data_IF_085457010703
#
_entry.id   IF_085457010703
#
_cell.length_a   1.000
_cell.length_b   1.000
_cell.length_c   1.000
_cell.angle_alpha   90.00
_cell.angle_beta   90.00
_cell.angle_gamma   90.00
#
_symmetry.space_group_name_H-M   'P 1'
#
loop_
_entity.id
_entity.type
_entity.pdbx_description
1 polymer ?
#
# COMPACT_ATOMS: atom_id res chain seq x y z
N UNK A 1 -23.13 -23.42 5.03
CA UNK A 1 -23.11 -22.07 5.52
C UNK A 1 -22.01 -21.67 6.16
N UNK A 2 -21.27 -22.66 7.16
CA UNK A 2 -20.36 -22.20 7.95
C UNK A 2 -18.79 -20.79 7.27
N UNK A 3 -18.11 -21.80 6.70
CA UNK A 3 -17.24 -21.32 6.28
C UNK A 3 -16.92 -19.83 5.44
N UNK A 4 -18.17 -19.27 4.34
CA UNK A 4 -18.10 -17.87 4.03
C UNK A 4 -18.48 -17.41 4.89
N UNK A 5 -19.92 -17.37 5.38
CA UNK A 5 -20.13 -16.65 6.68
C UNK A 5 -19.49 -16.03 7.32
N UNK A 6 -18.17 -17.02 7.98
CA UNK A 6 -16.74 -16.74 8.88
C UNK A 6 -15.56 -15.96 8.37
N UNK A 7 -15.70 -16.28 6.85
CA UNK A 7 -14.74 -15.80 6.02
C UNK A 7 -15.06 -13.97 5.99
N UNK A 8 -16.63 -13.62 6.12
CA UNK A 8 -17.21 -12.74 5.54
C UNK A 8 -16.93 -11.28 6.95
N UNK A 9 -17.43 -12.18 8.01
CA UNK A 9 -16.73 -11.78 9.18
C UNK A 9 -15.33 -11.04 9.44
N UNK A 10 -14.69 -11.91 9.11
CA UNK A 10 -13.08 -11.30 9.57
C UNK A 10 -12.78 -10.46 8.44
N UNK A 11 -13.08 -10.38 7.39
CA UNK A 11 -12.83 -9.69 6.58
C UNK A 11 -13.77 -8.12 6.64
N UNK A 12 -14.70 -8.12 7.03
CA UNK A 12 -15.13 -6.92 8.08
C UNK A 12 -14.29 -6.68 9.46
N UNK A 13 -13.84 -7.38 10.14
CA UNK A 13 -13.18 -7.34 11.14
C UNK A 13 -11.89 -6.64 10.95
N UNK A 14 -11.38 -7.42 9.67
CA UNK A 14 -9.98 -6.23 9.01
C UNK A 14 -10.41 -5.42 8.67
N UNK A 15 -11.29 -4.79 7.65
CA UNK A 15 -11.63 -3.59 7.06
C UNK A 15 -12.21 -2.41 8.16
N UNK A 16 -12.85 -2.95 9.36
CA UNK A 16 -13.29 -1.77 10.33
C UNK A 16 -11.52 -2.02 11.16
N UNK A 17 -10.92 -2.60 11.77
CA UNK A 17 -10.09 -2.28 12.64
C UNK A 17 -8.81 -1.78 11.79
N UNK A 18 -8.42 -2.25 10.65
CA UNK A 18 -7.78 -1.03 9.93
C UNK A 18 -7.97 0.49 10.01
N UNK A 19 -9.40 0.30 9.60
CA UNK A 19 -10.33 2.10 9.56
C UNK A 19 -9.87 2.51 10.77
N UNK A 20 -10.48 2.12 12.02
CA UNK A 20 -10.57 2.15 13.27
C UNK A 20 -9.19 2.93 14.26
N UNK A 21 -8.01 1.69 13.64
CA UNK A 21 -6.95 2.08 14.03
C UNK A 21 -6.14 3.27 12.83
N UNK A 22 -6.64 3.34 12.17
CA UNK A 22 -5.74 4.39 11.05
C UNK A 22 -6.69 5.50 11.68
N UNK A 23 -7.89 6.22 12.15
CA UNK A 23 -8.46 7.17 12.65
C UNK A 23 -8.34 7.58 13.73
N UNK A 24 -7.96 6.79 14.78
CA UNK A 24 -7.06 6.45 16.40
C UNK A 24 -5.85 7.56 15.92
N UNK A 25 -5.35 6.40 14.92
CA UNK A 25 -3.71 6.89 14.92
C UNK A 25 -3.53 8.50 13.84
N UNK A 26 -4.33 8.80 13.07
CA UNK A 26 -4.01 9.82 12.70
C UNK A 26 -4.61 10.92 13.58
N UNK A 27 -5.97 10.95 14.63
CA UNK A 27 -6.04 11.90 15.48
C UNK A 27 -5.21 11.92 16.47
N UNK A 28 -4.07 11.59 17.02
CA UNK A 28 -2.57 11.50 18.11
C UNK A 28 -1.93 12.15 17.13
N UNK A 29 -1.53 11.26 15.89
CA UNK A 29 -0.26 11.66 15.40
C UNK A 29 -0.99 13.34 14.74
N UNK A 30 -2.36 14.17 14.37
CA UNK A 30 -2.63 15.08 14.02
C UNK A 30 -2.71 16.48 15.35
N UNK A 31 -2.30 15.78 16.34
CA UNK A 31 -1.87 16.68 17.76
C UNK A 31 -0.32 16.72 17.92
N UNK A 32 0.52 15.81 17.21
CA UNK A 32 1.74 15.98 17.60
C UNK A 32 2.87 15.84 16.70
N UNK A 33 2.28 16.44 15.38
CA UNK A 33 2.95 16.50 14.28
C UNK A 33 2.23 17.80 13.34
N UNK A 34 2.79 18.44 12.74
CA UNK A 34 2.88 19.84 11.77
C UNK A 34 1.43 19.40 10.86
N UNK A 35 1.03 20.19 10.16
CA UNK A 35 0.09 20.12 9.12
C UNK A 35 1.52 20.19 7.78
N UNK A 36 2.60 20.61 7.76
CA UNK A 36 3.50 20.60 6.82
C UNK A 36 4.21 19.12 6.79
N UNK A 37 4.36 18.34 7.57
CA UNK A 37 5.30 17.16 8.23
C UNK A 37 3.65 16.25 7.18
N UNK A 38 2.45 16.42 7.15
CA UNK A 38 1.75 15.83 6.05
C UNK A 38 1.76 16.19 4.89
N UNK A 39 1.64 17.07 4.48
CA UNK A 39 2.05 18.03 3.49
C UNK A 39 2.51 17.61 2.31
N UNK A 40 4.17 17.27 3.28
CA UNK A 40 5.21 16.38 2.55
C UNK A 40 5.01 14.73 2.06
N UNK A 41 4.43 14.34 3.30
CA UNK A 41 4.04 12.95 3.09
C UNK A 41 2.52 12.57 1.64
N UNK A 42 1.69 13.95 1.86
CA UNK A 42 0.69 13.71 0.59
C UNK A 42 1.26 13.51 -0.79
N UNK A 43 2.48 15.00 -0.88
CA UNK A 43 2.85 15.00 -2.21
C UNK A 43 3.45 13.91 -2.97
N UNK A 44 4.23 12.92 -1.95
CA UNK A 44 4.75 12.06 -1.95
C UNK A 44 3.99 10.69 -2.06
N UNK A 45 3.27 10.16 -1.74
CA UNK A 45 2.66 9.58 -1.32
C UNK A 45 1.48 9.14 -2.98
N UNK A 46 1.14 10.27 -3.88
CA UNK A 46 0.89 9.74 -5.15
C UNK A 46 1.83 8.87 -5.91
N UNK A 47 3.15 9.17 -5.71
CA UNK A 47 4.31 8.13 -6.51
C UNK A 47 4.45 7.22 -6.03
N UNK A 48 3.92 6.60 -4.90
CA UNK A 48 4.08 5.25 -3.95
C UNK A 48 2.93 4.70 -4.53
N UNK A 49 1.72 5.35 -4.93
CA UNK A 49 0.54 4.66 -4.71
C UNK A 49 0.63 4.26 -6.24
N UNK A 50 0.72 5.03 -7.07
CA UNK A 50 0.47 5.03 -8.66
C UNK A 50 2.06 3.63 -8.80
N UNK A 51 3.07 3.65 -8.17
CA UNK A 51 4.14 2.57 -8.20
C UNK A 51 3.89 1.24 -7.98
N UNK A 52 2.64 1.55 -6.88
CA UNK A 52 2.40 0.09 -6.41
C UNK A 52 0.71 -0.50 -7.23
N UNK A 53 0.67 0.01 -7.98
CA UNK A 53 -0.35 -0.13 -9.36
C UNK A 53 0.00 -0.99 -9.87
N UNK A 54 1.57 -0.45 -10.74
CA UNK A 54 2.12 -0.80 -11.47
C UNK A 54 2.41 -2.03 -11.17
N UNK A 55 2.91 -1.92 -9.99
CA UNK A 55 3.75 -3.85 -9.29
C UNK A 55 2.61 -4.56 -9.24
N UNK A 56 1.40 -4.09 -8.45
CA UNK A 56 0.56 -5.23 -8.39
C UNK A 56 -0.20 -5.47 -9.86
N UNK A 57 0.25 -4.86 -11.17
CA UNK A 57 -0.62 -5.37 -12.41
C UNK A 57 -1.62 -5.98 -12.47
N UNK A 58 -2.59 -6.22 -11.66
CA UNK A 58 -3.66 -6.70 -11.67
C UNK A 58 -3.26 -7.91 -11.52
N UNK A 59 -2.30 -8.68 -11.30
CA UNK A 59 -1.81 -10.05 -11.18
C UNK A 59 -2.35 -10.78 -9.75
N UNK A 60 -2.62 -10.01 -8.57
CA UNK A 60 -3.37 -10.46 -7.61
C UNK A 60 -4.93 -10.97 -8.31
N UNK A 61 -5.23 -10.40 -8.60
CA UNK A 61 -6.75 -10.17 -8.95
C UNK A 61 -6.55 -11.28 -10.33
N UNK A 62 -5.88 -11.38 -11.01
CA UNK A 62 -5.96 -12.47 -11.82
C UNK A 62 -5.48 -13.68 -11.58
N UNK A 63 -4.47 -13.96 -9.96
CA UNK A 63 -3.99 -15.40 -10.03
C UNK A 63 -5.31 -16.22 -9.27
N UNK A 64 -6.37 -15.04 -7.88
CA UNK A 64 -7.42 -15.25 -7.55
C UNK A 64 -8.29 -16.07 -8.69
N UNK A 65 -8.68 -14.94 -9.71
CA UNK A 65 -9.22 -15.50 -10.76
C UNK A 65 -9.12 -16.79 -11.72
N UNK A 66 -8.31 -16.97 -11.42
CA UNK A 66 -7.47 -18.61 -12.33
C UNK A 66 -7.76 -19.72 -11.31
N UNK A 67 -8.70 -20.44 -11.95
CA UNK A 67 -9.44 -21.44 -11.50
C UNK A 67 -8.39 -22.55 -10.61
N UNK A 68 -7.40 -23.17 -11.64
CA UNK A 68 -6.19 -23.92 -10.30
C UNK A 68 -4.87 -23.32 -11.54
N UNK A 69 -4.14 -22.35 -9.86
CA UNK A 69 -3.61 -21.43 -10.48
C UNK A 69 -1.98 -22.73 -9.72
N UNK A 70 -0.95 -22.78 -10.70
CA UNK A 70 0.16 -23.62 -10.72
C UNK A 70 1.29 -22.52 -9.72
N UNK A 71 2.03 -23.75 -9.00
CA UNK A 71 3.31 -23.35 -7.62
C UNK A 71 4.36 -22.22 -8.73
N UNK A 72 3.91 -22.67 -10.38
CA UNK A 72 4.81 -21.79 -11.14
C UNK A 72 4.55 -20.72 -12.04
N UNK A 73 3.02 -20.51 -11.92
CA UNK A 73 2.33 -19.11 -11.91
C UNK A 73 2.51 -18.13 -10.89
N UNK A 74 2.54 -18.90 -9.60
CA UNK A 74 3.18 -17.77 -8.13
C UNK A 74 4.28 -17.59 -8.21
N UNK A 75 5.26 -18.18 -8.06
CA UNK A 75 6.56 -18.00 -8.92
C UNK A 75 6.83 -17.34 -9.35
N UNK A 76 6.15 -16.94 -10.78
CA UNK A 76 6.74 -16.10 -12.26
C UNK A 76 6.23 -14.86 -11.40
N UNK A 77 4.88 -14.72 -11.16
CA UNK A 77 4.50 -13.32 -10.36
C UNK A 77 5.62 -12.83 -9.29
N UNK A 78 5.98 -13.62 -8.72
CA UNK A 78 6.78 -13.35 -7.45
C UNK A 78 8.24 -12.85 -7.74
N UNK A 79 8.56 -13.15 -8.95
CA UNK A 79 9.93 -12.72 -9.77
C UNK A 79 10.01 -11.43 -10.24
N UNK A 80 8.69 -12.01 -11.17
CA UNK A 80 8.10 -10.52 -11.86
C UNK A 80 7.87 -9.46 -10.93
N UNK A 81 7.19 -9.62 -9.98
CA UNK A 81 7.18 -8.65 -9.38
C UNK A 81 8.39 -7.63 -8.43
N UNK A 82 9.48 -8.28 -7.96
CA UNK A 82 10.72 -8.27 -7.27
C UNK A 82 11.35 -7.65 -8.70
N UNK A 83 11.50 -7.63 -9.56
CA UNK A 83 12.22 -7.64 -10.76
C UNK A 83 11.67 -6.04 -11.33
N UNK A 84 10.67 -6.13 -11.29
CA UNK A 84 9.89 -4.69 -11.81
C UNK A 84 9.66 -3.22 -10.63
N UNK A 85 9.21 -4.07 -9.17
CA UNK A 85 9.53 -3.37 -8.01
C UNK A 85 11.23 -2.16 -7.92
N UNK A 86 12.03 -3.19 -8.40
CA UNK A 86 13.54 -2.64 -8.00
C UNK A 86 13.18 -1.71 -9.32
N UNK A 87 12.83 -1.85 -10.38
CA UNK A 87 13.06 -1.19 -11.88
C UNK A 87 12.19 0.27 -11.37
N UNK A 88 11.54 0.23 -10.93
CA UNK A 88 10.32 1.40 -10.38
C UNK A 88 11.05 2.31 -9.36
N UNK A 89 11.44 1.48 -8.20
CA UNK A 89 12.54 2.07 -7.55
C UNK A 89 13.56 3.13 -7.60
N UNK A 90 14.21 2.68 -8.27
CA UNK A 90 15.26 2.95 -9.49
C UNK A 90 15.42 4.23 -10.05
N UNK A 91 13.70 3.87 -10.93
CA UNK A 91 13.08 5.15 -11.58
C UNK A 91 13.05 6.28 -10.81
N UNK A 92 12.04 6.53 -9.97
CA UNK A 92 11.71 6.87 -8.16
C UNK A 92 13.17 7.87 -7.54
N UNK A 93 14.31 6.46 -7.91
CA UNK A 93 15.40 7.27 -6.97
C UNK A 93 16.07 8.29 -7.83
N UNK A 94 15.79 8.01 -9.20
CA UNK A 94 16.47 9.07 -10.30
C UNK A 94 15.51 10.46 -10.48
N UNK A 95 14.10 10.14 -10.16
CA UNK A 95 13.39 11.34 -10.44
C UNK A 95 13.14 11.83 -9.13
N UNK A 96 13.84 11.10 -8.01
CA UNK A 96 13.35 12.12 -6.55
C UNK A 96 13.89 13.27 -6.43
N UNK A 97 14.80 13.86 -6.85
CA UNK A 97 15.49 15.54 -7.34
C UNK A 97 14.58 16.17 -8.27
N UNK A 98 14.40 15.40 -9.41
CA UNK A 98 13.16 16.62 -10.00
C UNK A 98 11.60 16.62 -9.56
N UNK A 99 11.29 15.52 -8.63
CA UNK A 99 10.18 15.63 -7.88
C UNK A 99 10.31 16.61 -6.82
N UNK A 100 11.07 16.58 -5.98
CA UNK A 100 11.40 17.44 -4.85
C UNK A 100 11.79 18.98 -5.61
N UNK A 101 12.60 19.14 -6.60
CA UNK A 101 12.29 20.65 -7.20
C UNK A 101 11.47 21.29 -8.02
N UNK A 102 10.46 20.19 -8.84
CA UNK A 102 9.15 20.28 -9.02
C UNK A 102 8.41 20.95 -7.67
N UNK A 103 8.21 20.30 -6.46
CA UNK A 103 7.20 21.20 -5.40
C UNK A 103 8.17 22.15 -4.80
N UNK A 104 9.25 22.48 -5.04
CA UNK A 104 10.46 23.15 -4.39
C UNK A 104 10.42 23.16 -3.06
N UNK A 105 10.74 21.84 -2.27
CA UNK A 105 10.98 21.23 -1.13
C UNK A 105 11.74 20.09 -1.07
N UNK A 106 13.28 20.86 -0.89
CA UNK A 106 14.13 19.55 -1.12
C UNK A 106 14.27 18.62 -0.30
N UNK A 107 13.61 18.47 0.83
CA UNK A 107 12.99 17.29 1.91
C UNK A 107 12.83 16.44 1.15
N UNK A 108 11.73 16.53 0.03
CA UNK A 108 11.27 15.54 -0.25
C UNK A 108 11.98 14.14 -0.57
N UNK A 109 13.12 15.01 -1.91
CA UNK A 109 14.70 14.25 -2.36
C UNK A 109 14.49 12.77 -1.41
N UNK A 110 15.08 12.82 -0.17
CA UNK A 110 15.32 11.92 0.83
C UNK A 110 14.43 11.18 1.58
N UNK A 111 13.33 12.00 1.44
CA UNK A 111 11.81 10.82 1.54
C UNK A 111 11.40 10.62 0.70
N UNK A 112 11.46 10.50 -0.14
CA UNK A 112 11.01 9.53 -1.91
C UNK A 112 11.82 8.24 -1.60
N UNK A 113 13.20 8.82 -1.49
CA UNK A 113 14.33 7.46 -1.61
C UNK A 113 13.88 6.59 -0.56
N UNK A 114 13.97 6.78 0.54
CA UNK A 114 13.29 6.20 1.81
C UNK A 114 12.04 5.66 1.49
N UNK A 115 11.18 5.96 1.33
CA UNK A 115 9.58 5.68 1.33
C UNK A 115 9.58 4.47 0.26
N UNK A 116 10.56 4.94 -0.84
CA UNK A 116 10.31 3.80 -2.37
C UNK A 116 11.16 2.77 -1.66
N UNK A 117 11.64 2.56 -0.32
CA UNK A 117 11.77 0.59 -0.37
C UNK A 117 10.64 -0.20 -0.24
N UNK A 118 9.64 0.81 0.59
CA UNK A 118 8.28 0.21 0.50
C UNK A 118 7.69 -0.45 -0.70
N UNK A 119 7.93 0.49 -1.69
CA UNK A 119 7.63 -1.05 -2.77
C UNK A 119 8.21 -2.27 -2.97
N UNK A 120 9.57 -2.18 -2.73
CA UNK A 120 10.07 -3.74 -2.50
C UNK A 120 9.59 -4.56 -1.93
N UNK A 121 8.94 -4.10 -0.84
CA UNK A 121 8.78 -4.96 0.75
C UNK A 121 7.17 -5.07 0.49
N UNK A 122 6.71 -4.61 -0.52
CA UNK A 122 4.93 -4.23 -0.65
C UNK A 122 5.13 -5.53 -1.81
N UNK A 123 6.27 -6.00 -2.69
CA UNK A 123 6.29 -6.38 -4.22
C UNK A 123 6.46 -8.22 -3.40
N UNK A 124 6.84 -8.12 -2.54
CA UNK A 124 7.21 -9.95 -1.63
C UNK A 124 5.86 -10.27 -1.17
N UNK A 125 4.86 -9.21 -0.81
CA UNK A 125 4.08 -9.73 0.18
C UNK A 125 2.62 -9.83 -0.60
N UNK A 126 2.62 -9.43 -1.90
CA UNK A 126 1.61 -9.35 -3.65
C UNK A 126 1.06 -10.47 -3.12
N UNK A 127 2.06 -11.53 -3.56
CA UNK A 127 1.81 -13.46 -3.99
C UNK A 127 1.04 -13.77 -2.25
N UNK A 128 2.03 -13.68 -1.30
CA UNK A 128 1.61 -14.73 -0.05
C UNK A 128 0.29 -13.74 0.42
N UNK A 129 -0.51 -12.91 0.54
CA UNK A 129 -1.92 -12.32 0.92
C UNK A 129 -2.64 -12.35 -0.46
N UNK A 130 -2.41 -12.80 -1.60
CA UNK A 130 -3.26 -12.97 -2.55
C UNK A 130 -3.58 -14.60 -2.74
N UNK A 131 -2.39 -15.61 -2.05
CA UNK A 131 -2.57 -17.24 -2.01
C UNK A 131 -3.53 -16.96 -0.82
N UNK A 132 -3.07 -16.52 0.62
CA UNK A 132 -4.52 -16.12 1.82
C UNK A 132 -5.60 -15.95 1.22
N UNK A 133 -5.86 -15.07 0.57
CA UNK A 133 -7.33 -14.63 0.31
C UNK A 133 -8.04 -15.53 -0.76
N UNK A 134 -7.25 -16.78 -1.84
CA UNK A 134 -7.52 -17.18 -2.45
C UNK A 134 -7.76 -18.63 -1.75
N UNK A 135 -7.47 -18.78 -1.02
CA UNK A 135 -7.78 -19.79 0.14
C UNK A 135 -8.63 -19.58 1.00
N UNK A 136 -9.09 -18.59 0.51
CA UNK A 136 -10.57 -18.04 1.95
C UNK A 136 -9.92 -17.72 3.75
N UNK A 137 -8.65 -17.57 3.52
CA UNK A 137 -8.06 -17.26 5.03
C UNK A 137 -8.03 -16.06 5.32
N UNK A 138 -8.60 -15.45 5.22
CA UNK A 138 -9.56 -13.97 5.64
C UNK A 138 -9.15 -13.17 7.00
N UNK A 139 -9.27 -14.44 7.83
CA UNK A 139 -8.97 -14.66 9.89
C UNK A 139 -6.95 -14.51 9.90
N UNK A 140 -5.97 -14.48 8.86
CA UNK A 140 -4.39 -14.57 8.64
C UNK A 140 -5.05 -13.38 8.25
N UNK A 141 -5.29 -13.07 7.30
CA UNK A 141 -4.74 -11.23 6.51
C UNK A 141 -5.63 -10.95 7.25
N UNK A 142 -6.45 -10.64 8.42
CA UNK A 142 -7.09 -9.64 9.06
C UNK A 142 -6.06 -9.23 10.73
N UNK A 143 -5.63 -10.74 11.01
CA UNK A 143 -4.50 -10.51 12.00
C UNK A 143 -2.95 -9.68 11.04
N UNK A 144 -2.78 -10.34 10.44
CA UNK A 144 -1.56 -9.40 9.51
C UNK A 144 -1.65 -8.13 9.17
N UNK A 145 -2.85 -7.42 8.72
CA UNK A 145 -2.47 -6.40 8.67
C UNK A 145 -3.11 -5.74 9.66
N UNK A 146 -3.95 -5.93 10.98
CA UNK A 146 -4.32 -5.31 12.08
C UNK A 146 -3.58 -5.25 12.81
N UNK A 147 -2.68 -6.42 13.00
CA UNK A 147 -1.60 -6.48 14.27
C UNK A 147 -0.60 -5.67 13.85
N UNK A 148 0.04 -5.72 12.21
CA UNK A 148 0.79 -4.86 11.26
C UNK A 148 0.31 -3.19 11.65
N UNK A 149 -0.80 -2.73 11.54
CA UNK A 149 -1.03 -1.43 11.81
C UNK A 149 -0.78 -0.84 12.88
N UNK A 150 -0.89 -1.93 14.21
CA UNK A 150 -1.20 -1.64 15.72
C UNK A 150 0.39 -1.30 16.26
N UNK A 151 0.83 -2.12 15.61
CA UNK A 151 2.94 -2.04 16.25
C UNK A 151 3.44 -0.99 15.69
N UNK A 152 2.97 -0.73 14.11
CA UNK A 152 3.31 0.59 13.48
C UNK A 152 3.08 1.84 14.10
N UNK A 153 1.86 2.01 14.92
CA UNK A 153 1.15 2.79 15.16
C UNK A 153 1.78 3.26 16.77
N UNK A 154 1.78 2.52 17.37
CA UNK A 154 2.51 2.65 18.71
C UNK A 154 4.22 3.06 18.34
N UNK A 155 4.74 2.52 17.79
CA UNK A 155 6.42 2.85 17.11
C UNK A 155 6.35 4.24 16.86
N UNK A 156 5.19 4.45 15.92
CA UNK A 156 5.14 5.83 15.02
C UNK A 156 4.90 6.88 15.92
N UNK A 157 4.05 6.55 17.08
CA UNK A 157 3.41 7.79 17.69
C UNK A 157 4.68 7.69 18.78
N UNK A 158 5.65 6.77 19.05
CA UNK A 158 6.82 7.25 19.90
C UNK A 158 7.66 8.48 19.39
N UNK A 159 7.56 7.39 18.07
CA UNK A 159 8.77 8.73 17.46
C UNK A 159 8.91 9.91 16.57
N UNK A 160 7.05 10.43 16.59
CA UNK A 160 6.32 12.03 16.42
C UNK A 160 6.62 12.50 17.85
N UNK A 161 6.10 11.58 19.19
CA UNK A 161 6.89 12.57 20.51
C UNK A 161 8.15 12.99 20.67
N UNK A 162 9.52 12.00 20.33
CA UNK A 162 10.50 12.65 19.94
C UNK A 162 10.88 13.52 19.41
N UNK A 163 9.86 13.93 18.32
CA UNK A 163 10.04 15.24 17.39
C UNK A 163 10.65 14.67 16.41
N UNK A 164 9.98 13.85 15.86
CA UNK A 164 11.01 13.21 14.28
C UNK A 164 10.25 14.01 13.56
N UNK A 165 8.12 14.60 13.95
CA UNK A 165 8.41 15.30 12.05
C UNK A 165 7.85 14.43 11.20
N UNK A 166 8.36 14.60 10.02
CA UNK A 166 7.80 13.82 8.86
C UNK A 166 8.59 12.27 8.70
N UNK A 167 9.26 12.05 9.24
CA UNK A 167 10.35 11.27 9.32
C UNK A 167 9.52 9.66 10.38
N UNK A 168 8.16 10.41 11.31
CA UNK A 168 7.71 9.61 11.71
C UNK A 168 6.58 8.46 10.97
N UNK A 169 5.70 9.47 10.02
CA UNK A 169 5.00 9.03 9.12
C UNK A 169 5.86 8.40 7.98
N UNK A 170 6.98 8.31 7.76
CA UNK A 170 7.93 7.27 6.54
C UNK A 170 8.40 6.48 7.37
N UNK A 171 8.74 5.95 8.27
CA UNK A 171 8.96 4.97 9.76
C UNK A 171 7.62 4.26 9.30
N UNK A 172 6.49 4.64 9.59
CA UNK A 172 4.86 4.04 9.46
C UNK A 172 4.76 3.16 8.49
N UNK A 173 4.82 3.93 7.36
CA UNK A 173 4.58 2.97 6.39
C UNK A 173 5.77 1.94 6.37
N UNK A 174 6.99 2.23 6.42
CA UNK A 174 7.77 1.00 6.46
C UNK A 174 7.72 -0.07 7.29
N UNK A 175 7.27 0.51 8.06
CA UNK A 175 7.31 -0.55 9.25
C UNK A 175 5.67 -1.07 9.13
N UNK A 176 4.83 -0.95 8.48
CA UNK A 176 3.29 -1.51 8.71
C UNK A 176 3.00 -2.29 7.05
N UNK A 177 4.41 -2.31 6.21
CA UNK A 177 4.71 -2.94 4.81
C UNK A 177 6.23 -4.07 5.81
N UNK A 178 6.50 -4.24 6.15
CA UNK A 178 7.67 -5.07 7.23
C UNK A 178 6.96 -5.83 7.70
N UNK A 179 6.18 -5.90 8.91
CA UNK A 179 5.10 -6.59 9.81
C UNK A 179 4.03 -7.30 9.19
N UNK A 180 3.41 -6.09 8.00
CA UNK A 180 3.09 -7.21 7.16
C UNK A 180 3.26 -8.64 6.38
N UNK A 181 4.26 -8.28 5.70
CA UNK A 181 5.43 -9.38 4.86
C UNK A 181 6.07 -10.26 5.61
N UNK A 182 6.28 -9.67 7.34
CA UNK A 182 6.57 -10.84 8.20
C UNK A 182 5.33 -11.60 8.31
N UNK A 183 4.51 -11.08 8.96
CA UNK A 183 2.95 -12.18 9.03
C UNK A 183 2.63 -13.00 8.14
N UNK A 184 2.28 -12.33 6.60
CA UNK A 184 2.17 -12.98 5.58
C UNK A 184 2.81 -13.96 5.75
N UNK A 185 4.44 -14.40 5.24
CA UNK A 185 5.49 -15.32 5.61
C UNK A 185 4.79 -16.39 6.59
N UNK A 186 5.06 -16.06 7.86
CA UNK A 186 4.72 -16.69 8.57
C UNK A 186 3.21 -17.58 8.73
N UNK A 187 2.30 -17.04 8.27
CA UNK A 187 0.72 -17.41 7.68
C UNK A 187 0.57 -18.52 7.00
N UNK A 188 1.54 -18.25 5.80
CA UNK A 188 1.23 -18.88 4.84
C UNK A 188 2.35 -20.01 4.24
N UNK A 189 3.51 -19.62 4.80
CA UNK A 189 4.58 -20.80 4.58
C UNK A 189 5.26 -21.16 3.33
N UNK A 190 4.52 -20.69 2.35
CA UNK A 190 4.69 -20.99 0.90
C UNK A 190 6.32 -20.19 0.78
N UNK A 191 7.26 -21.11 -0.29
CA UNK A 191 8.07 -20.45 -0.64
C UNK A 191 8.53 -20.51 -2.52
N UNK A 192 8.69 -19.68 -2.73
CA UNK A 192 8.42 -19.44 -4.40
C UNK A 192 9.89 -20.80 -4.83
N UNK A 193 9.23 -21.22 -5.87
CA UNK A 193 10.16 -22.17 -6.41
C UNK A 193 10.95 -21.08 -7.48
N UNK A 194 12.41 -22.11 -7.87
CA UNK A 194 13.41 -21.18 -8.94
C UNK A 194 12.98 -21.50 -10.20
N UNK A 195 11.65 -21.24 -10.31
CA UNK A 195 10.72 -21.86 -11.95
C UNK A 195 10.37 -20.11 -12.16
N UNK A 196 10.64 -20.20 -13.56
CA UNK A 196 9.84 -18.64 -14.34
C UNK A 196 9.39 -19.12 -15.75
N UNK A 197 8.38 -18.95 -15.85
CA UNK A 197 7.53 -19.43 -17.43
C UNK A 197 6.86 -17.65 -17.93
N UNK A 198 7.71 -17.54 -19.25
CA UNK A 198 6.85 -16.76 -19.83
C UNK A 198 5.49 -16.76 -20.28
N UNK A 199 5.16 -18.08 -20.32
CA UNK A 199 4.19 -18.67 -20.93
C UNK A 199 2.94 -18.06 -19.47
N UNK A 200 3.08 -18.70 -18.53
CA UNK A 200 2.11 -17.92 -17.36
C UNK A 200 1.92 -16.65 -17.09
N UNK A 201 3.28 -15.63 -17.35
CA UNK A 201 3.15 -14.39 -17.23
C UNK A 201 2.41 -13.46 -18.08
N UNK A 202 2.40 -14.46 -19.34
CA UNK A 202 1.80 -13.53 -20.94
C UNK A 202 0.01 -14.09 -20.58
N UNK A 203 -0.11 -14.98 -19.96
CA UNK A 203 -1.34 -15.65 -19.69
C UNK A 203 -2.17 -14.63 -18.92
N UNK A 204 -1.45 -14.62 -17.56
CA UNK A 204 -1.52 -13.46 -16.74
C UNK A 204 -2.01 -11.99 -16.97
N UNK A 205 -0.72 -11.90 -17.41
CA UNK A 205 -0.93 -9.91 -17.90
C UNK A 205 -1.94 -10.29 -18.85
N UNK A 206 -2.73 -10.69 -19.73
CA UNK A 206 -3.79 -10.24 -20.73
C UNK A 206 -5.03 -10.47 -20.16
N UNK A 207 -5.21 -10.67 -19.05
CA UNK A 207 -6.22 -10.34 -17.82
C UNK A 207 -6.20 -9.29 -17.03
N UNK A 208 -4.64 -9.09 -16.29
CA UNK A 208 -4.24 -8.14 -15.25
C UNK A 208 -4.16 -6.89 -15.95
N UNK A 209 -3.56 -6.65 -17.45
CA UNK A 209 -4.18 -5.45 -17.84
C UNK A 209 -4.89 -4.43 -18.17
N UNK A 210 -6.23 -5.05 -18.38
CA UNK A 210 -7.64 -4.18 -17.79
C UNK A 210 -7.44 -3.92 -16.67
N UNK A 211 -7.50 -4.61 -15.50
CA UNK A 211 -7.59 -4.26 -14.07
C UNK A 211 -6.60 -3.22 -13.70
N UNK A 212 -5.14 -3.60 -14.47
CA UNK A 212 -4.03 -2.23 -14.23
C UNK A 212 -4.69 -0.87 -14.57
N UNK A 213 -5.46 -1.10 -16.03
CA UNK A 213 -5.26 0.25 -16.72
C UNK A 213 -7.02 1.14 -15.78
N UNK A 214 -7.79 0.02 -14.99
CA UNK A 214 -8.60 0.42 -14.42
C UNK A 214 -8.17 0.94 -13.08
N UNK A 215 -7.71 0.32 -12.17
CA UNK A 215 -6.58 1.34 -10.99
C UNK A 215 -5.91 2.34 -11.27
N UNK A 216 -5.26 1.57 -12.33
CA UNK A 216 -4.72 3.17 -12.59
C UNK A 216 -5.35 4.57 -12.84
N UNK A 217 -6.19 4.10 -13.82
CA UNK A 217 -7.13 4.93 -14.10
C UNK A 217 -7.67 5.84 -12.67
N UNK A 218 -8.33 4.81 -12.29
CA UNK A 218 -8.92 5.29 -10.59
C UNK A 218 -7.67 5.91 -9.96
N UNK A 219 -6.70 5.16 -9.58
CA UNK A 219 -5.89 6.03 -8.49
C UNK A 219 -5.55 7.23 -9.22
N UNK A 220 -5.27 8.11 -10.36
CA UNK A 220 -5.06 8.72 -11.25
C UNK A 220 -5.80 10.24 -10.69
N UNK A 221 -7.08 9.65 -10.95
CA UNK A 221 -8.01 10.61 -10.76
C UNK A 221 -8.59 11.33 -9.70
N UNK A 222 -8.33 9.98 -8.18
CA UNK A 222 -8.10 10.16 -6.92
C UNK A 222 -7.24 10.82 -6.38
N UNK A 223 -6.40 10.80 -6.85
CA UNK A 223 -4.98 11.77 -6.61
C UNK A 223 -4.59 12.56 -7.23
N UNK A 224 -5.38 13.27 -8.33
CA UNK A 224 -4.78 14.71 -9.36
C UNK A 224 -5.09 15.60 -8.64
N UNK A 225 -6.33 15.78 -7.65
CA UNK A 225 -6.49 17.30 -6.92
C UNK A 225 -4.99 16.93 -5.46
N UNK A 226 -4.11 16.23 -5.35
CA UNK A 226 -3.26 16.43 -4.73
C UNK A 226 -2.16 16.75 -5.24
N UNK A 227 -1.77 16.39 -6.42
CA UNK A 227 -0.83 16.79 -7.39
C UNK A 227 -0.62 18.55 -7.90
N UNK A 228 -1.94 19.06 -7.64
CA UNK A 228 -2.25 20.37 -8.15
C UNK A 228 -2.35 21.16 -6.77
N UNK A 229 -2.79 20.58 -5.94
CA UNK A 229 -2.90 21.37 -4.76
C UNK A 229 -1.53 21.67 -4.07
N UNK A 230 -0.17 20.34 -4.04
CA UNK A 230 0.82 20.16 -3.61
C UNK A 230 1.92 21.15 -4.86
N UNK A 231 1.18 21.61 -5.81
CA UNK A 231 2.37 22.53 -6.87
C UNK A 231 2.07 23.99 -6.57
N UNK A 232 0.61 24.15 -6.46
CA UNK A 232 0.30 25.76 -6.05
C UNK A 232 0.01 26.30 -5.00
N UNK A 233 0.25 25.35 -3.91
CA UNK A 233 -0.19 25.80 -2.29
C UNK A 233 1.21 25.30 -1.58
N UNK A 234 0.82 25.59 -0.30
CA UNK A 234 1.90 25.41 0.84
C UNK A 234 2.24 23.94 0.84
N UNK A 235 2.87 23.54 1.53
CA UNK A 235 2.96 22.31 2.26
C UNK A 235 1.68 22.40 3.42
N UNK A 236 1.57 23.71 3.79
CA UNK A 236 0.32 23.10 5.03
C UNK A 236 -0.43 23.47 4.46
N UNK A 237 -1.28 24.05 3.52
CA UNK A 237 -2.55 23.89 2.94
C UNK A 237 -2.48 22.25 1.69
N UNK A 238 -1.47 21.86 1.79
CA UNK A 238 -1.17 20.35 1.10
C UNK A 238 -1.86 19.27 2.24
N UNK A 239 -1.35 19.66 3.52
CA UNK A 239 -1.47 18.76 4.76
C UNK A 239 -2.93 18.88 5.30
N UNK A 240 -3.21 20.07 5.22
CA UNK A 240 -4.99 20.14 5.72
C UNK A 240 -5.66 19.45 4.53
N UNK A 241 -5.26 19.28 3.54
CA UNK A 241 -6.18 18.68 2.61
C UNK A 241 -5.86 17.40 2.71
N UNK A 242 -4.40 16.91 2.38
CA UNK A 242 -4.35 15.18 2.67
C UNK A 242 -4.91 14.72 4.15
N UNK A 243 -4.96 15.20 5.41
CA UNK A 243 -5.50 14.99 6.64
C UNK A 243 -7.32 14.98 6.48
N UNK A 244 -7.60 15.73 5.75
CA UNK A 244 -9.50 15.90 5.70
C UNK A 244 -9.60 14.98 4.61
N UNK A 245 -9.02 14.94 3.56
CA UNK A 245 -9.31 13.37 2.37
C UNK A 245 -9.26 12.67 2.97
N UNK A 246 -8.09 12.04 4.51
CA UNK A 246 -7.92 10.59 4.69
C UNK A 246 -9.44 10.82 5.43
N UNK A 247 -9.60 11.50 6.85
CA UNK A 247 -10.77 11.50 7.30
C UNK A 247 -12.17 11.23 6.39
N UNK A 248 -12.41 11.80 5.58
CA UNK A 248 -13.57 11.55 4.58
C UNK A 248 -13.59 10.04 3.87
N UNK A 249 -12.19 9.97 3.25
CA UNK A 249 -12.08 8.30 2.73
C UNK A 249 -12.19 7.66 3.64
N UNK A 250 -12.08 7.31 4.71
CA UNK A 250 -12.16 6.54 5.97
C UNK A 250 -13.67 6.41 6.25
N UNK A 251 -14.07 7.82 6.59
CA UNK A 251 -15.66 7.61 6.84
C UNK A 251 -16.71 7.46 5.55
N UNK A 252 -16.34 7.28 4.01
CA UNK A 252 -17.36 6.76 3.11
C UNK A 252 -16.77 5.56 2.65
N UNK A 253 -15.46 5.01 2.59
CA UNK A 253 -14.98 3.34 2.75
C UNK A 253 -16.01 2.53 3.27
N UNK A 254 -16.10 3.33 4.74
CA UNK A 254 -16.63 1.99 6.12
C UNK A 254 -17.87 1.78 5.34
N UNK A 255 -18.78 2.74 4.93
CA UNK A 255 -20.24 2.44 4.55
C UNK A 255 -20.46 1.92 3.51
N UNK A 256 -19.77 2.41 1.92
CA UNK A 256 -19.93 1.70 0.90
C UNK A 256 -19.64 0.52 0.57
N UNK A 257 -17.70 0.16 1.32
CA UNK A 257 -17.70 -1.52 0.98
C UNK A 257 -18.04 -2.31 1.81
N UNK A 258 -19.46 -1.84 3.30
CA UNK A 258 -20.18 -3.27 3.21
C UNK A 258 -21.07 -3.59 2.32
N UNK A 259 -21.89 -2.70 1.17
CA UNK A 259 -22.37 -3.02 0.19
C UNK A 259 -21.54 -3.43 -0.69
N UNK A 260 -20.49 -3.53 -1.02
CA UNK A 260 -19.87 -4.17 -2.59
C UNK A 260 -18.91 -4.96 -2.52
N UNK A 261 -19.07 -5.60 -1.37
CA UNK A 261 -18.82 -7.23 -0.81
C UNK A 261 -19.99 -8.39 -0.86
#
# INVERSE_FOLDING_TARGET
MGKVTISFVWAFIQKFGNTFLSFISNIILARLLLPEDYGAIGMIMIFIVISNTFIDGGFGSALIQKTNPTTKDYSTIFYWNIFFSIGLYIVLYFCAPFIASFYKLPLLNNLLKVLGVVLIINSLSVVQSTQLRKKLKFKECAYATVISSLLAVCVTVFLAYNGMGVWSLVIQQILVSVFSLLLYLYFNKWIPSLVFSWKSLKELFNFGFFMLCSSFLNNLCNNIQGLIIGRQFSSTVMGLYTQSAKLATESSNSIASVVDQ
#
